data_IF_426547234315
#
_entry.id   IF_426547234315
#
_cell.length_a   1.000
_cell.length_b   1.000
_cell.length_c   1.000
_cell.angle_alpha   90.00
_cell.angle_beta   90.00
_cell.angle_gamma   90.00
#
_symmetry.space_group_name_H-M   'P 1'
#
loop_
_entity.id
_entity.type
_entity.pdbx_description
1 polymer ?
#
# COMPACT_ATOMS: atom_id res chain seq x y z
N UNK A 1 12.17 0.96 -27.25
CA UNK A 1 13.27 1.20 -27.11
C UNK A 1 13.37 1.75 -25.40
N UNK A 2 13.22 0.57 -24.62
CA UNK A 2 13.34 0.88 -23.54
C UNK A 2 14.67 2.04 -22.73
N UNK A 3 14.41 2.72 -22.01
CA UNK A 3 15.45 3.47 -21.85
C UNK A 3 15.95 2.97 -20.50
N UNK A 4 16.98 2.34 -20.58
CA UNK A 4 18.46 1.59 -19.35
C UNK A 4 18.97 3.05 -19.06
N UNK A 5 17.84 4.03 -18.12
CA UNK A 5 19.05 5.00 -17.26
C UNK A 5 20.14 4.06 -16.77
N UNK A 6 21.14 4.16 -16.76
CA UNK A 6 22.64 4.30 -16.14
C UNK A 6 22.98 4.39 -14.89
N UNK A 7 22.47 3.89 -13.86
CA UNK A 7 23.15 4.27 -12.33
C UNK A 7 24.16 5.13 -12.71
N UNK A 8 23.95 6.56 -11.95
CA UNK A 8 25.39 7.67 -12.25
C UNK A 8 24.66 8.51 -10.50
N UNK A 9 24.19 7.87 -10.32
CA UNK A 9 24.00 8.31 -8.56
C UNK A 9 22.80 10.07 -8.87
N UNK A 10 22.65 10.34 -9.81
CA UNK A 10 22.52 11.39 -10.23
C UNK A 10 20.90 11.66 -9.90
N UNK A 11 20.09 12.29 -8.76
CA UNK A 11 18.92 12.66 -9.14
C UNK A 11 18.46 13.26 -10.59
N UNK A 12 17.51 12.29 -10.62
CA UNK A 12 16.68 13.18 -12.25
C UNK A 12 15.28 13.27 -11.47
N UNK A 13 14.84 14.61 -12.13
CA UNK A 13 14.29 15.66 -12.05
C UNK A 13 12.93 15.13 -12.39
N UNK A 14 13.17 14.91 -13.40
CA UNK A 14 11.75 14.18 -14.31
C UNK A 14 12.09 12.84 -15.67
N UNK A 15 11.27 11.45 -15.76
CA UNK A 15 11.23 10.90 -16.82
C UNK A 15 10.19 10.35 -16.82
N UNK A 16 9.94 10.19 -18.21
CA UNK A 16 8.77 10.12 -19.13
C UNK A 16 8.95 9.43 -20.07
N UNK A 17 7.86 8.92 -20.28
CA UNK A 17 7.84 7.72 -21.70
C UNK A 17 6.57 6.97 -21.21
N UNK A 18 6.39 5.82 -22.78
CA UNK A 18 4.96 5.01 -22.76
C UNK A 18 5.07 4.03 -22.29
N UNK A 19 6.37 3.16 -21.84
CA UNK A 19 6.63 2.05 -21.35
C UNK A 19 7.89 2.13 -20.25
N UNK A 20 7.95 2.61 -19.36
CA UNK A 20 9.07 2.75 -18.17
C UNK A 20 9.56 1.79 -17.09
N UNK A 21 10.58 1.10 -17.44
CA UNK A 21 11.52 -0.96 -17.36
C UNK A 21 12.44 -0.57 -16.50
N UNK A 22 12.77 -1.19 -15.85
CA UNK A 22 14.09 -1.23 -14.92
C UNK A 22 14.60 -0.04 -14.78
N UNK A 23 14.31 0.62 -13.80
CA UNK A 23 14.35 1.83 -13.54
C UNK A 23 15.38 1.67 -12.16
N UNK A 24 16.16 2.05 -12.07
CA UNK A 24 17.37 1.94 -10.67
C UNK A 24 17.77 3.23 -9.98
N UNK A 25 17.41 4.54 -10.71
CA UNK A 25 17.95 5.44 -10.12
C UNK A 25 16.82 6.14 -9.14
N UNK A 26 17.10 7.20 -8.37
CA UNK A 26 16.74 7.96 -7.29
C UNK A 26 15.93 9.81 -8.46
N UNK A 27 14.56 9.63 -8.58
CA UNK A 27 14.26 10.54 -9.07
C UNK A 27 12.93 11.11 -8.19
N UNK A 28 12.78 12.20 -8.58
CA UNK A 28 12.18 13.06 -7.52
C UNK A 28 10.44 13.55 -8.58
N UNK A 29 10.71 12.70 -10.02
CA UNK A 29 9.04 12.64 -10.35
C UNK A 29 8.99 11.61 -11.97
N UNK A 30 8.46 10.33 -11.70
CA UNK A 30 8.37 9.35 -12.97
C UNK A 30 6.97 9.34 -13.42
N UNK A 31 6.46 9.85 -14.67
CA UNK A 31 5.21 9.76 -15.30
C UNK A 31 4.77 8.68 -16.18
N UNK A 32 4.29 8.03 -16.10
CA UNK A 32 3.78 6.90 -17.45
C UNK A 32 2.76 5.94 -17.49
N UNK A 33 2.19 5.47 -18.75
CA UNK A 33 0.83 4.72 -18.91
C UNK A 33 1.65 3.34 -18.20
N UNK A 34 2.37 3.02 -17.64
CA UNK A 34 2.93 1.72 -17.71
C UNK A 34 4.29 1.38 -16.79
N UNK A 35 4.73 0.90 -15.73
CA UNK A 35 5.65 0.77 -14.82
C UNK A 35 6.12 -0.83 -14.49
N UNK A 36 7.73 -1.18 -14.68
CA UNK A 36 7.50 -2.45 -14.58
C UNK A 36 8.94 -2.32 -13.47
N UNK A 37 9.28 -3.25 -13.00
CA UNK A 37 10.68 -3.19 -12.24
C UNK A 37 11.39 -1.77 -11.45
N UNK A 38 10.91 -1.28 -10.80
CA UNK A 38 11.23 0.44 -10.45
C UNK A 38 12.24 0.23 -9.14
N UNK A 39 13.52 0.03 -9.02
CA UNK A 39 14.06 -0.36 -7.84
C UNK A 39 14.50 0.73 -6.79
N UNK A 40 14.04 2.12 -6.98
CA UNK A 40 15.14 3.37 -6.40
C UNK A 40 14.01 3.82 -5.27
N UNK A 41 14.86 4.89 -4.94
CA UNK A 41 13.64 6.29 -4.07
C UNK A 41 13.01 6.85 -5.45
N UNK A 42 11.74 6.92 -5.46
CA UNK A 42 11.15 8.17 -6.03
C UNK A 42 10.18 8.85 -4.62
N UNK A 43 10.04 9.87 -5.45
CA UNK A 43 9.48 11.37 -4.61
C UNK A 43 8.03 11.29 -4.97
N UNK A 44 7.68 11.29 -6.36
CA UNK A 44 6.31 10.95 -6.86
C UNK A 44 6.27 9.77 -8.14
N UNK A 45 5.41 9.04 -8.10
CA UNK A 45 4.79 7.82 -9.56
C UNK A 45 3.66 8.21 -9.89
N UNK A 46 3.54 8.58 -10.60
CA UNK A 46 1.98 8.70 -11.44
C UNK A 46 1.78 8.18 -12.88
N UNK A 47 1.05 6.67 -12.39
CA UNK A 47 0.46 6.09 -13.86
C UNK A 47 -0.50 5.43 -13.41
N UNK A 48 -1.05 4.78 -14.50
CA UNK A 48 -2.67 3.90 -14.71
C UNK A 48 -2.35 2.83 -14.18
N UNK A 49 -0.92 1.83 -14.90
CA UNK A 49 -0.18 0.72 -14.28
C UNK A 49 0.84 0.33 -13.50
N UNK A 50 1.27 -0.30 -12.37
CA UNK A 50 2.57 -0.56 -11.79
C UNK A 50 2.52 -2.13 -11.52
N UNK A 51 3.71 -2.28 -11.29
CA UNK A 51 4.21 -4.03 -11.41
C UNK A 51 5.09 -3.97 -10.75
N UNK A 52 5.55 -4.62 -9.86
CA UNK A 52 7.13 -4.62 -9.51
C UNK A 52 7.80 -3.39 -8.93
N UNK A 53 6.85 -2.19 -7.78
CA UNK A 53 8.01 -0.84 -7.41
C UNK A 53 9.07 -1.52 -6.43
N UNK A 54 9.80 -0.86 -5.91
CA UNK A 54 10.68 -1.05 -5.25
C UNK A 54 10.97 -0.17 -3.69
N UNK A 55 11.60 -0.10 -2.95
CA UNK A 55 12.40 -0.10 -1.88
C UNK A 55 11.51 1.24 -0.85
N UNK A 56 11.64 2.41 -1.57
CA UNK A 56 11.02 3.96 -0.66
C UNK A 56 9.92 4.72 -1.89
N UNK A 57 8.90 4.88 -1.43
CA UNK A 57 8.21 6.15 -2.24
C UNK A 57 7.70 6.87 -1.61
N UNK A 58 7.46 8.67 -1.66
CA UNK A 58 6.87 9.52 -1.23
C UNK A 58 5.38 9.13 -1.25
N UNK A 59 4.78 9.38 -2.23
CA UNK A 59 3.51 9.19 -3.54
C UNK A 59 3.30 8.21 -4.18
N UNK A 60 2.70 7.76 -4.39
CA UNK A 60 2.15 6.34 -5.40
C UNK A 60 1.09 6.73 -5.87
N UNK A 61 0.41 7.18 -6.84
CA UNK A 61 -0.60 6.87 -7.10
C UNK A 61 -1.37 6.34 -8.58
N UNK A 62 -2.25 5.34 -8.36
CA UNK A 62 -2.64 4.49 -9.82
C UNK A 62 -4.06 3.37 -9.92
N UNK A 63 -4.23 3.65 -10.98
CA UNK A 63 -6.13 2.90 -10.95
C UNK A 63 -5.45 1.14 -10.43
N UNK A 64 -4.08 0.93 -10.93
CA UNK A 64 -3.88 -0.54 -10.47
C UNK A 64 -2.22 -0.80 -10.03
N UNK A 65 -2.45 -1.06 -8.81
CA UNK A 65 -0.87 -1.68 -8.11
C UNK A 65 -0.54 -2.93 -7.72
N UNK A 66 0.67 -3.03 -8.52
CA UNK A 66 0.96 -4.95 -7.58
C UNK A 66 2.25 -4.73 -7.37
N UNK A 67 2.58 -5.63 -6.23
CA UNK A 67 3.92 -5.81 -5.92
C UNK A 67 4.73 -4.59 -5.75
N UNK A 68 4.07 -3.71 -4.58
CA UNK A 68 4.82 -2.57 -3.89
C UNK A 68 5.90 -2.25 -2.42
N UNK A 69 6.89 -1.87 -3.07
CA UNK A 69 7.89 -2.46 -2.02
C UNK A 69 7.70 -1.77 -0.63
N UNK A 70 8.75 -1.72 0.12
CA UNK A 70 9.41 -1.73 1.55
C UNK A 70 8.62 -0.58 2.28
N UNK A 71 8.53 0.81 1.94
CA UNK A 71 8.48 1.63 2.94
C UNK A 71 7.37 2.94 1.75
N UNK A 72 6.33 3.27 2.27
CA UNK A 72 5.79 4.15 1.40
C UNK A 72 4.79 5.12 2.67
N UNK A 73 5.35 6.48 2.32
CA UNK A 73 4.65 7.61 2.88
C UNK A 73 3.01 7.48 2.50
N UNK A 74 2.53 7.88 1.45
CA UNK A 74 1.10 7.79 0.66
C UNK A 74 1.33 6.81 -0.63
N UNK A 75 -0.01 6.02 -0.87
CA UNK A 75 -0.42 5.22 -1.44
C UNK A 75 -2.01 5.27 -1.51
N UNK A 76 -2.03 5.67 -2.68
CA UNK A 76 -3.98 6.03 -3.34
C UNK A 76 -4.11 4.97 -4.65
N UNK A 77 -4.73 4.13 -4.84
CA UNK A 77 -5.65 3.52 -5.47
C UNK A 77 -7.25 2.65 -5.58
N UNK A 78 -7.42 2.34 -7.25
CA UNK A 78 -8.88 1.79 -6.98
C UNK A 78 -8.53 -0.47 -6.61
N UNK A 79 -7.90 -0.73 -6.74
CA UNK A 79 -7.27 -2.04 -6.53
C UNK A 79 -5.86 -2.04 -6.31
N UNK A 80 -5.42 -2.18 -5.16
CA UNK A 80 -4.32 -2.49 -4.62
C UNK A 80 -3.90 -3.94 -4.11
N UNK A 81 -2.66 -4.72 -4.30
CA UNK A 81 -2.98 -6.19 -4.42
C UNK A 81 -1.05 -6.12 -3.86
N UNK A 82 -0.99 -6.92 -2.90
CA UNK A 82 0.48 -7.35 -2.40
C UNK A 82 1.78 -6.01 -2.01
N UNK A 83 0.94 -4.85 -0.74
CA UNK A 83 1.47 -3.99 -0.50
C UNK A 83 2.68 -4.32 0.65
N UNK A 84 3.74 -3.61 0.38
CA UNK A 84 5.04 -4.13 1.66
C UNK A 84 5.36 -3.42 2.96
N UNK A 85 6.08 -3.57 3.41
CA UNK A 85 6.19 -3.52 4.85
C UNK A 85 5.50 -2.44 5.56
N UNK A 86 5.78 -1.77 5.42
CA UNK A 86 5.63 -0.20 5.88
C UNK A 86 5.06 1.28 5.59
N UNK A 87 3.62 1.51 5.91
CA UNK A 87 2.94 2.61 5.07
C UNK A 87 2.81 3.44 6.27
N UNK A 88 2.44 4.72 6.04
CA UNK A 88 2.07 5.79 6.68
C UNK A 88 -0.01 6.00 6.32
N UNK A 89 -0.11 5.89 5.27
CA UNK A 89 -1.66 6.04 5.03
C UNK A 89 -1.59 5.55 3.81
N UNK A 90 -2.59 4.53 3.56
CA UNK A 90 -3.12 3.41 2.39
C UNK A 90 -4.63 3.68 2.27
N UNK A 91 -5.01 4.18 0.54
CA UNK A 91 -6.43 4.52 0.47
C UNK A 91 -6.72 3.72 -0.77
N UNK A 92 -8.30 2.95 -0.68
CA UNK A 92 -8.67 2.78 -1.65
C UNK A 92 -9.93 1.34 -1.54
N UNK A 93 -10.83 1.67 -2.86
CA UNK A 93 -11.98 0.34 -2.87
C UNK A 93 -11.67 -0.91 -2.42
N UNK A 94 -11.04 -1.62 -2.72
CA UNK A 94 -10.39 -2.95 -2.59
C UNK A 94 -8.94 -3.30 -2.26
N UNK A 95 -8.36 -3.26 -1.21
CA UNK A 95 -6.79 -3.61 -0.80
C UNK A 95 -7.11 -4.95 -0.07
N UNK A 96 -5.90 -5.73 -0.66
CA UNK A 96 -5.78 -7.26 -0.37
C UNK A 96 -3.80 -7.61 0.13
N UNK A 97 -3.67 -8.50 0.51
CA UNK A 97 -2.65 -8.53 1.03
C UNK A 97 -1.57 -7.63 1.42
N UNK A 98 -1.78 -6.83 2.41
CA UNK A 98 -1.27 -5.47 2.67
C UNK A 98 -0.23 -5.85 4.11
N UNK A 99 0.53 -5.35 4.10
CA UNK A 99 2.37 -5.51 4.91
C UNK A 99 2.02 -5.07 6.59
N UNK A 100 2.78 -5.77 7.09
CA UNK A 100 3.09 -5.43 8.67
C UNK A 100 2.77 -4.52 9.52
N UNK A 101 3.12 -2.81 8.85
CA UNK A 101 2.72 -1.43 9.81
C UNK A 101 1.92 -1.09 9.09
N UNK A 102 1.20 0.08 9.73
CA UNK A 102 0.49 0.79 8.76
C UNK A 102 -0.50 1.79 10.13
N UNK A 103 -0.34 2.67 9.86
CA UNK A 103 -0.66 3.99 10.29
C UNK A 103 -2.08 4.19 10.53
N UNK A 104 -2.29 4.44 9.20
CA UNK A 104 -3.86 4.44 8.53
C UNK A 104 -4.04 3.55 7.44
N UNK A 105 -4.98 2.99 7.31
CA UNK A 105 -6.25 1.77 6.39
C UNK A 105 -7.28 2.57 6.47
N UNK A 106 -7.61 2.29 4.73
CA UNK A 106 -8.92 3.03 4.60
C UNK A 106 -9.81 2.72 3.39
N UNK A 107 -10.90 1.70 3.43
CA UNK A 107 -10.87 1.23 2.23
C UNK A 107 -12.28 0.27 2.34
N UNK A 108 -13.68 0.55 1.48
CA UNK A 108 -14.24 -0.86 2.13
C UNK A 108 -14.76 -1.85 1.89
N UNK A 109 -13.67 -2.44 1.08
CA UNK A 109 -12.92 -3.99 1.08
C UNK A 109 -11.81 -4.14 1.37
N UNK A 110 -11.68 -4.81 2.33
CA UNK A 110 -10.03 -4.91 2.73
C UNK A 110 -10.07 -6.64 3.13
N UNK A 111 -8.82 -7.14 3.04
CA UNK A 111 -8.87 -8.84 3.17
C UNK A 111 -7.16 -8.96 3.45
N UNK A 112 -6.56 -9.82 4.35
CA UNK A 112 -5.31 -10.38 4.40
C UNK A 112 -4.07 -8.99 4.78
N UNK A 113 -4.62 -8.48 5.91
CA UNK A 113 -4.20 -7.14 6.44
C UNK A 113 -3.15 -7.57 7.52
N UNK A 114 -1.96 -6.90 7.26
CA UNK A 114 -0.94 -7.47 8.23
C UNK A 114 -1.35 -7.26 9.64
N UNK A 115 0.39 -7.12 10.42
CA UNK A 115 0.63 -7.19 12.33
C UNK A 115 -0.53 -6.28 12.63
N UNK A 116 0.45 -5.43 12.52
CA UNK A 116 0.20 -4.21 13.50
C UNK A 116 -0.29 -2.75 13.07
N UNK A 117 -1.42 -2.13 13.18
CA UNK A 117 -1.98 -1.01 12.97
C UNK A 117 -2.63 -0.28 13.32
N UNK A 118 -2.29 1.24 13.28
CA UNK A 118 -3.59 2.16 14.47
C UNK A 118 -5.01 2.48 14.03
N UNK A 119 -5.08 2.64 12.48
CA UNK A 119 -6.28 3.24 12.14
C UNK A 119 -7.03 2.27 11.41
N UNK A 120 -7.75 1.77 11.29
CA UNK A 120 -8.78 0.50 10.21
C UNK A 120 -10.02 0.98 10.09
N UNK A 121 -10.16 1.58 8.75
CA UNK A 121 -11.54 2.14 8.81
C UNK A 121 -12.02 1.72 7.35
N UNK A 122 -13.11 0.72 7.38
CA UNK A 122 -14.07 -0.58 5.80
C UNK A 122 -15.10 -0.51 6.43
N UNK A 123 -15.65 -1.70 5.33
CA UNK A 123 -17.19 -1.86 5.18
C UNK A 123 -16.99 -3.76 5.79
N UNK A 124 -16.40 -4.44 5.30
CA UNK A 124 -16.33 -5.47 5.12
C UNK A 124 -14.21 -5.25 5.62
N UNK A 125 -14.21 -6.41 6.31
CA UNK A 125 -12.96 -6.44 6.85
C UNK A 125 -12.75 -8.23 7.00
N UNK A 126 -11.72 -9.19 6.44
CA UNK A 126 -11.48 -10.29 6.38
C UNK A 126 -9.89 -10.43 6.91
N UNK A 127 -9.92 -11.18 7.99
CA UNK A 127 -8.33 -11.68 8.08
C UNK A 127 -7.08 -10.56 8.48
N UNK A 128 -7.42 -9.67 9.54
CA UNK A 128 -6.98 -8.67 10.10
C UNK A 128 -6.03 -9.14 10.85
N UNK A 129 -4.33 -8.46 11.06
CA UNK A 129 -3.38 -9.32 11.94
C UNK A 129 -3.60 -8.72 13.32
N UNK A 130 -2.28 -9.00 13.71
CA UNK A 130 -2.12 -9.23 15.60
C UNK A 130 -2.76 -8.16 16.42
N UNK A 131 -2.26 -6.58 15.93
CA UNK A 131 -2.34 -5.54 16.82
C UNK A 131 -3.36 -4.67 16.15
N UNK A 132 -4.41 -4.16 16.75
CA UNK A 132 -5.45 -3.13 16.21
C UNK A 132 -5.33 -1.99 17.53
N UNK A 133 -5.24 -0.93 16.99
CA UNK A 133 -5.29 0.27 18.19
C UNK A 133 -7.08 0.66 18.14
N UNK A 134 -7.61 0.79 16.85
CA UNK A 134 -8.62 1.36 16.17
C UNK A 134 -9.44 0.88 14.95
N UNK A 135 -10.77 0.22 15.46
CA UNK A 135 -11.34 -0.11 14.01
C UNK A 135 -12.39 0.63 14.08
N UNK A 136 -12.90 0.55 12.69
CA UNK A 136 -14.15 1.07 12.30
C UNK A 136 -14.76 0.35 11.23
N UNK A 137 -15.70 -0.42 10.98
CA UNK A 137 -16.71 -1.08 10.34
C UNK A 137 -18.08 -1.63 10.78
N UNK A 138 -18.49 -2.27 10.19
CA UNK A 138 -20.04 -2.85 10.56
C UNK A 138 -20.04 -4.32 9.74
N UNK A 139 -18.64 -4.79 9.26
CA UNK A 139 -18.39 -6.72 8.75
C UNK A 139 -17.27 -6.81 9.35
N UNK A 140 -16.85 -7.57 10.24
CA UNK A 140 -15.77 -8.49 10.24
C UNK A 140 -15.83 -9.81 10.44
N UNK A 141 -15.10 -10.41 10.04
CA UNK A 141 -14.44 -11.67 10.34
C UNK A 141 -13.25 -11.93 10.42
N UNK A 142 -12.47 -12.75 11.22
CA UNK A 142 -11.21 -13.47 12.02
C UNK A 142 -10.11 -11.85 12.27
N UNK A 143 -10.55 -11.26 13.20
CA UNK A 143 -9.98 -10.38 13.68
C UNK A 143 -8.61 -10.61 14.58
N UNK A 144 -7.39 -10.44 14.45
CA UNK A 144 -6.22 -10.78 15.51
C UNK A 144 -6.49 -10.64 16.75
N UNK A 145 -5.42 -10.86 17.33
CA UNK A 145 -4.98 -11.28 18.84
C UNK A 145 -5.51 -9.94 19.90
N UNK A 146 -5.17 -8.52 19.62
CA UNK A 146 -5.40 -7.55 20.33
C UNK A 146 -6.26 -6.57 19.06
N UNK A 147 -7.34 -6.03 20.12
CA UNK A 147 -7.72 -4.73 19.47
C UNK A 147 -8.29 -4.14 20.65
N UNK A 148 -7.72 -3.09 20.99
CA UNK A 148 -7.85 -1.86 21.89
C UNK A 148 -9.65 -0.87 21.64
N UNK A 149 -10.01 -0.72 20.16
CA UNK A 149 -11.48 0.19 20.34
C UNK A 149 -11.83 -0.17 18.61
N UNK A 150 -13.03 -0.82 19.34
CA UNK A 150 -13.90 -1.05 17.76
C UNK A 150 -15.36 -0.05 17.81
N UNK A 151 -15.81 0.44 16.69
CA UNK A 151 -17.03 0.98 16.49
C UNK A 151 -17.51 0.31 15.36
N UNK A 152 -18.77 -0.41 15.57
CA UNK A 152 -19.23 -1.49 14.60
C UNK A 152 -20.37 -2.41 15.37
N UNK A 153 -21.34 -2.65 14.56
CA UNK A 153 -22.31 -3.32 14.97
C UNK A 153 -22.25 -4.98 14.65
N UNK A 154 -21.55 -5.19 13.51
CA UNK A 154 -21.70 -6.82 13.69
C UNK A 154 -20.40 -7.12 13.87
N UNK A 155 -19.74 -8.30 13.92
CA UNK A 155 -18.51 -9.38 14.35
C UNK A 155 -18.76 -11.25 14.29
N UNK A 156 -17.99 -11.56 13.68
CA UNK A 156 -17.60 -12.91 13.04
C UNK A 156 -16.36 -13.33 13.70
N UNK A 157 -15.91 -14.02 14.99
CA UNK A 157 -14.71 -14.00 15.69
C UNK A 157 -13.76 -13.13 15.79
N UNK A 158 -13.63 -12.32 17.27
CA UNK A 158 -12.50 -11.75 17.01
C UNK A 158 -11.75 -12.48 18.47
N UNK A 159 -10.21 -12.41 17.91
CA UNK A 159 -9.04 -12.73 19.34
C UNK A 159 -9.40 -12.25 20.64
N UNK A 160 -8.57 -12.59 21.45
CA UNK A 160 -8.24 -12.07 22.80
C UNK A 160 -8.22 -10.39 23.05
N UNK A 161 -9.39 -9.99 23.37
CA UNK A 161 -9.78 -8.63 23.23
C UNK A 161 -9.00 -8.32 24.56
N UNK A 162 -7.88 -7.43 24.65
CA UNK A 162 -7.91 -6.88 25.58
C UNK A 162 -8.83 -5.31 26.04
N UNK A 163 -8.89 -5.49 27.18
CA UNK A 163 -10.00 -4.23 27.97
C UNK A 163 -9.88 -2.76 27.54
#
# INVERSE_FOLDING_TARGET
>A
MAAGAADSGETLALLNGPTLDDIGDTLELLIGPMFDDIGDTLELLIGPMFDDIGDTLELLNGPMLDDIGETLELLNGPMLDDIGDTLELLNGPTLDDIGDTLELLIGPMLDDIGDTLELLNGAMLDDIGDTLELLIGPMLDDIGDTLELLIGPMLDDIGDTLA
#
